data_IF_139303279875
#
_entry.id   IF_139303279875
#
_cell.length_a   1.000
_cell.length_b   1.000
_cell.length_c   1.000
_cell.angle_alpha   90.00
_cell.angle_beta   90.00
_cell.angle_gamma   90.00
#
_symmetry.space_group_name_H-M   'P 1'
#
loop_
_entity.id
_entity.type
_entity.pdbx_description
1 polymer ?
#
# COMPACT_ATOMS: atom_id res chain seq x y z
N UNK A 1 17.99 -13.04 4.46
CA UNK A 1 18.30 -13.38 5.99
C UNK A 1 16.88 -13.26 6.28
N UNK A 2 15.72 -12.93 6.37
CA UNK A 2 14.74 -12.71 6.90
C UNK A 2 13.40 -13.39 6.42
N UNK A 3 13.21 -13.18 5.16
CA UNK A 3 12.58 -14.46 4.32
C UNK A 3 13.53 -15.83 4.76
N UNK A 4 14.79 -16.16 4.88
CA UNK A 4 15.05 -17.51 5.10
C UNK A 4 14.62 -17.77 6.84
N UNK A 5 14.63 -16.69 7.36
CA UNK A 5 14.09 -17.18 8.95
C UNK A 5 12.84 -17.19 9.02
N UNK A 6 11.79 -16.90 8.25
CA UNK A 6 10.25 -16.84 8.13
C UNK A 6 10.09 -18.30 7.15
N UNK A 7 10.21 -18.69 7.08
CA UNK A 7 10.19 -19.69 5.93
C UNK A 7 11.10 -21.09 6.70
N UNK A 8 11.42 -20.97 7.40
CA UNK A 8 12.02 -21.89 9.12
C UNK A 8 11.42 -22.14 9.13
N UNK A 9 10.59 -20.72 10.05
CA UNK A 9 9.52 -21.13 10.86
C UNK A 9 8.26 -21.44 10.34
N UNK A 10 7.54 -21.27 9.06
CA UNK A 10 6.88 -21.44 8.03
C UNK A 10 6.99 -23.08 8.50
N UNK A 11 7.93 -23.99 7.89
CA UNK A 11 8.27 -25.09 7.73
C UNK A 11 7.89 -25.38 9.31
N UNK A 12 8.69 -25.18 9.91
CA UNK A 12 8.77 -25.70 11.52
C UNK A 12 7.41 -26.12 12.21
N UNK A 13 6.62 -24.86 11.89
CA UNK A 13 4.86 -24.90 12.59
C UNK A 13 4.00 -25.60 11.91
N UNK A 14 4.11 -25.67 10.41
CA UNK A 14 3.40 -26.61 9.79
C UNK A 14 3.89 -27.76 8.65
N UNK A 15 4.50 -28.44 9.64
CA UNK A 15 5.40 -29.76 8.76
C UNK A 15 4.31 -30.67 8.68
N UNK A 16 3.17 -30.99 9.66
CA UNK A 16 2.29 -31.88 9.49
C UNK A 16 1.41 -31.82 8.58
N UNK A 17 1.36 -30.61 7.74
CA UNK A 17 0.39 -30.14 6.43
C UNK A 17 0.67 -30.62 5.58
N UNK A 18 1.64 -31.49 5.31
CA UNK A 18 2.21 -32.08 3.61
C UNK A 18 2.26 -31.07 2.51
N UNK A 19 1.85 -29.88 2.53
CA UNK A 19 2.59 -28.78 1.82
C UNK A 19 3.88 -28.60 1.24
N UNK A 20 4.19 -28.40 0.17
CA UNK A 20 5.94 -28.44 -0.97
C UNK A 20 5.99 -27.47 -0.17
N UNK A 21 7.74 -27.15 -0.78
CA UNK A 21 8.59 -26.11 -0.28
C UNK A 21 7.94 -24.72 -1.06
N UNK A 22 7.32 -25.25 -2.21
CA UNK A 22 6.90 -23.98 -3.16
C UNK A 22 6.22 -22.85 -2.17
N UNK A 23 5.51 -23.64 -1.68
CA UNK A 23 4.29 -23.17 -0.84
C UNK A 23 4.50 -22.19 0.17
N UNK A 24 5.46 -22.65 1.02
CA UNK A 24 6.22 -22.14 1.89
C UNK A 24 7.29 -21.25 1.76
N UNK A 25 7.98 -21.32 0.30
CA UNK A 25 8.85 -20.30 -0.18
C UNK A 25 7.78 -18.59 -0.92
N UNK A 26 6.61 -19.38 -1.26
CA UNK A 26 5.70 -18.00 -1.86
C UNK A 26 5.22 -17.16 -0.82
N UNK A 27 4.72 -18.43 0.48
CA UNK A 27 4.36 -17.30 1.72
C UNK A 27 5.18 -16.47 2.76
N UNK A 28 6.47 -17.51 2.81
CA UNK A 28 7.92 -16.18 3.28
C UNK A 28 7.96 -15.32 2.37
N UNK A 29 7.89 -15.38 1.46
CA UNK A 29 8.21 -13.67 0.12
C UNK A 29 6.81 -12.75 0.95
N UNK A 30 5.90 -13.23 0.39
CA UNK A 30 4.55 -12.66 1.21
C UNK A 30 5.16 -11.42 2.29
N UNK A 31 5.01 -12.43 3.42
CA UNK A 31 5.11 -12.10 4.61
C UNK A 31 6.47 -11.07 4.73
N UNK A 32 7.91 -11.70 4.27
CA UNK A 32 9.26 -10.70 4.00
C UNK A 32 9.12 -9.12 3.71
N UNK A 33 7.79 -8.82 2.74
CA UNK A 33 7.13 -8.09 2.85
C UNK A 33 7.18 -6.65 4.13
N UNK A 34 6.39 -7.47 4.73
CA UNK A 34 5.32 -6.71 6.07
C UNK A 34 5.76 -6.91 7.49
N UNK A 35 6.85 -8.12 7.30
CA UNK A 35 7.42 -8.38 8.55
C UNK A 35 8.68 -7.60 8.94
N UNK A 36 8.90 -6.70 9.87
CA UNK A 36 10.52 -5.74 9.67
C UNK A 36 11.29 -6.44 10.94
N UNK A 37 10.80 -7.19 11.96
CA UNK A 37 11.58 -7.43 13.07
C UNK A 37 11.92 -8.68 13.02
N UNK A 38 12.01 -9.57 13.73
CA UNK A 38 12.57 -11.24 13.75
C UNK A 38 11.48 -11.35 14.92
N UNK A 39 10.94 -10.50 16.01
CA UNK A 39 9.78 -10.83 17.09
C UNK A 39 8.15 -10.80 16.61
N UNK A 40 8.52 -10.07 15.33
CA UNK A 40 7.08 -10.30 14.68
C UNK A 40 6.52 -11.37 13.54
N UNK A 41 7.66 -12.39 13.53
CA UNK A 41 7.57 -14.43 12.68
C UNK A 41 6.57 -14.95 13.31
N UNK A 42 6.81 -15.37 14.31
CA UNK A 42 5.98 -15.96 14.98
C UNK A 42 4.57 -15.72 15.22
N UNK A 43 4.01 -14.80 15.09
CA UNK A 43 2.49 -13.16 14.67
C UNK A 43 2.25 -14.10 13.77
N UNK A 44 2.95 -13.78 12.12
CA UNK A 44 2.85 -13.39 11.47
C UNK A 44 2.44 -14.64 10.31
N UNK A 45 3.29 -15.46 10.73
CA UNK A 45 3.32 -17.28 10.84
C UNK A 45 1.66 -18.02 10.94
N UNK A 46 1.52 -17.14 12.16
CA UNK A 46 0.18 -18.03 12.83
C UNK A 46 -1.04 -17.44 12.30
N UNK A 47 -0.96 -15.74 11.86
CA UNK A 47 -1.91 -15.44 11.30
C UNK A 47 -2.10 -16.09 9.48
N UNK A 48 -1.27 -16.62 9.22
CA UNK A 48 -0.94 -17.40 7.96
C UNK A 48 -1.76 -18.83 7.88
N UNK A 49 -2.23 -19.45 9.40
CA UNK A 49 -2.13 -20.54 9.59
C UNK A 49 -4.00 -21.08 8.60
N UNK A 50 -4.74 -20.08 8.55
CA UNK A 50 -6.06 -20.06 7.72
C UNK A 50 -5.91 -20.38 6.82
N UNK A 51 -4.86 -19.69 5.72
CA UNK A 51 -4.19 -20.05 4.50
C UNK A 51 -3.87 -21.43 4.02
N UNK A 52 -3.22 -21.72 4.68
CA UNK A 52 -2.15 -22.48 4.70
C UNK A 52 -2.95 -24.35 4.69
N UNK A 53 -3.44 -23.68 5.81
CA UNK A 53 -5.09 -25.00 6.20
C UNK A 53 -6.40 -25.19 5.03
N UNK A 54 -6.69 -23.83 4.55
CA UNK A 54 -7.36 -24.10 3.03
C UNK A 54 -6.39 -24.94 2.26
N UNK A 55 -5.86 -24.66 1.67
CA UNK A 55 -4.61 -25.08 0.87
C UNK A 55 -4.49 -26.70 0.99
N UNK A 56 -4.00 -27.19 2.24
CA UNK A 56 -4.11 -28.37 2.68
C UNK A 56 -5.74 -29.01 2.57
N UNK A 57 -6.48 -28.65 2.64
CA UNK A 57 -7.66 -29.13 2.64
C UNK A 57 -7.95 -29.57 1.00
N UNK A 58 -7.38 -28.48 0.36
CA UNK A 58 -7.21 -28.73 -1.06
C UNK A 58 -6.90 -29.95 -1.42
N UNK A 59 -5.43 -29.75 -0.89
CA UNK A 59 -4.64 -30.76 -1.75
C UNK A 59 -4.68 -32.33 -1.41
N UNK A 60 -5.43 -32.33 0.15
CA UNK A 60 -6.18 -33.25 0.71
C UNK A 60 -6.90 -34.40 -0.23
N UNK A 61 -8.37 -33.22 -0.27
CA UNK A 61 -9.05 -33.41 -1.88
C UNK A 61 -8.79 -34.15 -3.20
N UNK A 62 -7.48 -33.04 -3.41
CA UNK A 62 -7.01 -33.97 -4.70
C UNK A 62 -6.75 -35.11 -4.65
N UNK A 63 -5.92 -35.45 -3.48
CA UNK A 63 -4.87 -36.66 -3.14
C UNK A 63 -6.13 -37.62 -3.86
N UNK A 64 -6.80 -37.87 -2.29
CA UNK A 64 -8.70 -38.44 -2.27
C UNK A 64 -8.87 -38.71 -3.85
N UNK A 65 -9.31 -37.75 -4.81
CA UNK A 65 -10.08 -37.91 -5.82
C UNK A 65 -8.98 -38.63 -7.22
N UNK A 66 -8.09 -38.17 -7.18
CA UNK A 66 -6.94 -39.09 -7.75
C UNK A 66 -6.73 -40.75 -7.34
N UNK A 67 -6.50 -40.92 -5.91
CA UNK A 67 -6.85 -41.96 -5.73
C UNK A 67 -8.21 -43.30 -5.38
N UNK A 68 -8.87 -42.37 -5.41
CA UNK A 68 -10.15 -42.87 -5.92
C UNK A 68 -10.47 -42.97 -7.93
N UNK A 69 -9.97 -42.44 -8.60
CA UNK A 69 -9.80 -42.48 -9.76
C UNK A 69 -8.91 -43.46 -10.14
N UNK A 70 -8.05 -43.64 -9.46
CA UNK A 70 -6.77 -44.96 -9.75
C UNK A 70 -7.62 -46.22 -9.45
N UNK A 71 -8.43 -46.30 -8.42
CA UNK A 71 -8.81 -47.96 -7.55
C UNK A 71 -10.23 -48.25 -8.92
N UNK A 72 -10.88 -47.36 -9.12
CA UNK A 72 -12.01 -47.36 -10.29
C UNK A 72 -11.28 -47.50 -12.18
N UNK A 73 -10.06 -47.13 -12.21
CA UNK A 73 -9.54 -47.18 -13.51
C UNK A 73 -8.90 -48.32 -13.35
N UNK A 74 -8.88 -48.84 -12.51
CA UNK A 74 -7.65 -50.46 -12.18
C UNK A 74 -9.41 -51.58 -12.39
N UNK A 75 -10.29 -51.12 -11.45
CA UNK A 75 -11.66 -52.50 -11.96
C UNK A 75 -11.88 -52.54 -12.91
N UNK A 76 -11.85 -51.01 -13.75
CA UNK A 76 -12.51 -51.10 -14.99
C UNK A 76 -11.71 -52.26 -15.76
N UNK A 77 -10.27 -51.39 -15.70
CA UNK A 77 -9.11 -52.65 -16.70
C UNK A 77 -9.34 -54.01 -15.80
N UNK A 78 -9.64 -54.24 -15.25
CA UNK A 78 -9.62 -55.66 -14.24
C UNK A 78 -10.99 -56.29 -14.94
N UNK A 79 -12.00 -55.77 -14.88
CA UNK A 79 -13.35 -56.21 -15.88
C UNK A 79 -13.42 -56.25 -17.27
N UNK A 80 -12.36 -55.41 -17.74
CA UNK A 80 -11.84 -55.72 -19.23
C UNK A 80 -11.21 -57.23 -19.66
N UNK A 81 -10.45 -57.47 -18.73
CA UNK A 81 -9.76 -58.74 -18.75
C UNK A 81 -10.11 -60.21 -18.68
N UNK A 82 -11.62 -59.64 -18.23
CA UNK A 82 -12.33 -61.13 -17.91
C UNK A 82 -13.14 -61.48 -19.74
N UNK A 83 -12.78 -63.15 -19.36
CA UNK A 83 -13.28 -63.30 -20.92
C UNK A 83 -15.22 -62.84 -20.75
N UNK A 84 -15.35 -62.19 -22.46
CA UNK A 84 -16.60 -61.91 -22.89
C UNK A 84 -18.08 -62.52 -22.04
N UNK A 85 -19.19 -62.07 -21.33
CA UNK A 85 -20.08 -62.81 -21.65
C UNK A 85 -21.05 -62.36 -22.64
N UNK A 86 -21.73 -63.63 -23.01
CA UNK A 86 -22.54 -63.78 -24.47
C UNK A 86 -23.33 -62.22 -24.33
N UNK A 87 -23.54 -61.66 -25.91
CA UNK A 87 -24.39 -60.55 -25.87
C UNK A 87 -25.68 -61.10 -26.18
N UNK A 88 -26.84 -60.19 -25.60
CA UNK A 88 -28.02 -59.88 -25.80
C UNK A 88 -28.10 -58.52 -26.71
N UNK A 89 -28.87 -58.39 -27.79
CA UNK A 89 -29.14 -57.27 -28.90
C UNK A 89 -29.26 -55.93 -28.40
N UNK A 90 -28.57 -54.89 -29.04
CA UNK A 90 -28.97 -53.67 -29.30
C UNK A 90 -30.00 -53.33 -30.62
N UNK A 91 -30.77 -52.77 -31.04
CA UNK A 91 -30.16 -51.21 -31.49
C UNK A 91 -30.38 -50.15 -30.95
N UNK A 92 -29.56 -48.99 -30.66
CA UNK A 92 -30.28 -47.83 -30.52
C UNK A 92 -28.88 -46.92 -30.13
N UNK A 93 -28.37 -46.33 -31.35
CA UNK A 93 -26.75 -45.34 -31.45
C UNK A 93 -27.88 -43.98 -31.31
N UNK A 94 -26.99 -43.75 -30.31
CA UNK A 94 -26.47 -41.92 -30.05
C UNK A 94 -25.23 -41.79 -29.51
N UNK A 95 -24.41 -41.57 -30.37
CA UNK A 95 -23.08 -41.22 -30.40
C UNK A 95 -23.32 -39.73 -29.95
N UNK A 96 -22.15 -38.97 -28.62
CA UNK A 96 -22.24 -38.04 -28.48
C UNK A 96 -20.98 -37.70 -27.35
N UNK A 97 -19.92 -37.64 -27.68
CA UNK A 97 -18.91 -36.80 -26.84
C UNK A 97 -18.32 -37.61 -25.47
N UNK A 98 -16.69 -37.91 -25.37
CA UNK A 98 -16.02 -37.55 -26.07
C UNK A 98 -14.98 -36.13 -25.72
N UNK A 99 -15.37 -35.94 -24.36
CA UNK A 99 -14.68 -35.15 -23.34
C UNK A 99 -14.47 -34.96 -22.23
N UNK A 100 -13.70 -35.72 -21.57
CA UNK A 100 -13.59 -35.65 -19.99
C UNK A 100 -12.75 -33.96 -19.71
N UNK A 101 -13.98 -33.14 -19.58
CA UNK A 101 -13.28 -32.24 -19.29
C UNK A 101 -12.50 -32.18 -17.75
N UNK A 102 -11.73 -31.34 -17.77
CA UNK A 102 -11.20 -31.82 -16.52
C UNK A 102 -12.03 -31.30 -15.30
N UNK A 103 -11.81 -31.92 -13.94
CA UNK A 103 -12.96 -31.70 -13.26
C UNK A 103 -13.37 -30.05 -13.06
N UNK A 104 -14.33 -29.84 -12.89
CA UNK A 104 -15.20 -28.12 -12.86
C UNK A 104 -14.48 -28.10 -11.72
N UNK A 105 -14.54 -28.27 -10.58
CA UNK A 105 -14.19 -28.02 -9.84
C UNK A 105 -12.78 -27.56 -9.03
N UNK A 106 -11.66 -27.85 -10.29
CA UNK A 106 -10.28 -27.44 -10.29
C UNK A 106 -10.25 -26.15 -11.09
N UNK A 107 -11.14 -26.44 -12.14
CA UNK A 107 -11.13 -25.19 -12.99
C UNK A 107 -11.79 -23.91 -11.54
N UNK A 108 -12.55 -24.22 -11.38
CA UNK A 108 -13.23 -23.42 -10.49
C UNK A 108 -12.38 -22.72 -9.24
N UNK A 109 -11.40 -23.89 -8.41
CA UNK A 109 -10.75 -23.71 -7.64
C UNK A 109 -9.48 -22.50 -7.56
N UNK A 110 -8.61 -22.78 -9.27
CA UNK A 110 -7.88 -21.88 -10.02
C UNK A 110 -8.45 -20.21 -10.14
N UNK A 111 -9.82 -20.22 -10.56
CA UNK A 111 -10.40 -19.42 -10.76
C UNK A 111 -10.56 -18.23 -9.30
N UNK A 112 -11.07 -18.82 -8.32
CA UNK A 112 -11.11 -18.48 -7.06
C UNK A 112 -9.77 -18.05 -6.49
N UNK A 113 -8.99 -18.88 -6.57
CA UNK A 113 -7.31 -18.50 -6.44
C UNK A 113 -6.91 -17.43 -7.56
N UNK A 114 -7.20 -17.28 -8.36
CA UNK A 114 -6.72 -16.37 -9.10
C UNK A 114 -7.44 -14.92 -8.85
N UNK A 115 -8.77 -14.83 -8.69
CA UNK A 115 -9.58 -13.83 -7.78
C UNK A 115 -8.88 -13.48 -6.69
N UNK A 116 -8.78 -14.38 -5.75
CA UNK A 116 -8.18 -13.60 -4.77
C UNK A 116 -6.51 -13.32 -4.52
N UNK A 117 -5.57 -13.96 -5.17
CA UNK A 117 -4.34 -13.12 -5.60
C UNK A 117 -4.42 -11.99 -5.69
N UNK A 118 -5.51 -11.36 -6.94
CA UNK A 118 -6.15 -10.50 -7.32
C UNK A 118 -5.63 -9.41 -6.25
N UNK A 119 -7.23 -9.91 -4.95
CA UNK A 119 -7.87 -8.81 -4.47
C UNK A 119 -6.34 -8.88 -3.62
N UNK A 120 -5.83 -9.27 -3.10
CA UNK A 120 -4.56 -9.23 -2.50
C UNK A 120 -3.37 -8.34 -2.62
N UNK A 121 -3.12 -8.30 -3.76
CA UNK A 121 -2.20 -7.55 -4.63
C UNK A 121 -3.09 -6.20 -4.86
N UNK A 122 -4.75 -5.81 -5.05
CA UNK A 122 -5.40 -5.19 -4.91
C UNK A 122 -4.95 -3.71 -3.60
N UNK A 123 -4.96 -4.57 -2.27
CA UNK A 123 -4.93 -4.40 -1.04
C UNK A 123 -3.68 -3.84 -1.13
N UNK A 124 -2.90 -4.88 -1.43
CA UNK A 124 -1.18 -4.65 -1.00
C UNK A 124 -0.86 -3.06 -1.32
N UNK A 125 -1.44 -2.99 -3.18
CA UNK A 125 -1.24 -1.67 -3.61
C UNK A 125 -1.79 -0.32 -2.78
N UNK A 126 -3.06 -0.97 -2.47
CA UNK A 126 -3.69 0.38 -1.72
C UNK A 126 -3.16 0.70 -0.23
N UNK A 127 -2.84 -0.14 0.03
CA UNK A 127 -2.06 0.22 1.61
C UNK A 127 -0.76 0.92 0.98
N UNK A 128 0.09 0.73 0.37
CA UNK A 128 1.57 1.35 -0.03
C UNK A 128 0.42 2.58 -0.36
N UNK A 129 -0.08 2.95 -1.28
CA UNK A 129 -0.60 4.29 -1.30
C UNK A 129 -1.06 5.16 0.09
N UNK A 130 -1.50 4.67 0.70
CA UNK A 130 -2.49 5.09 1.90
C UNK A 130 -1.20 5.47 2.67
N UNK A 131 0.08 4.00 3.08
CA UNK A 131 1.21 4.14 3.34
C UNK A 131 2.02 5.52 2.87
N UNK A 132 2.32 5.73 1.80
CA UNK A 132 2.56 6.94 0.94
C UNK A 132 1.79 8.30 1.10
N UNK A 133 1.21 8.35 1.58
CA UNK A 133 -0.28 9.52 1.56
C UNK A 133 0.16 10.00 3.07
N UNK A 134 -0.09 8.78 3.88
CA UNK A 134 0.76 9.64 5.20
C UNK A 134 1.47 10.23 5.54
N UNK A 135 2.90 9.61 5.08
CA UNK A 135 4.28 9.85 5.00
C UNK A 135 4.79 11.29 4.43
N UNK A 136 4.09 11.37 3.18
CA UNK A 136 3.93 12.84 2.61
C UNK A 136 2.93 14.09 3.26
N UNK A 137 1.93 13.57 4.31
CA UNK A 137 1.28 14.42 5.03
C UNK A 137 1.87 15.00 6.55
N UNK A 138 2.84 13.89 6.31
CA UNK A 138 3.83 13.45 7.54
C UNK A 138 4.54 14.83 7.64
N UNK A 139 5.47 14.77 6.48
CA UNK A 139 6.63 15.47 6.14
C UNK A 139 6.51 17.05 5.37
N UNK A 140 4.79 17.22 5.35
CA UNK A 140 4.57 18.51 4.79
C UNK A 140 4.65 19.20 6.13
N UNK A 141 3.81 18.44 7.54
CA UNK A 141 3.59 19.11 8.25
C UNK A 141 4.89 19.23 9.41
N UNK A 142 6.04 18.56 9.33
CA UNK A 142 7.05 19.22 9.72
C UNK A 142 7.93 20.16 9.46
N UNK A 143 7.45 20.11 8.12
CA UNK A 143 7.97 21.70 7.12
C UNK A 143 7.05 22.91 7.16
N UNK A 144 6.21 22.74 8.57
CA UNK A 144 5.41 23.58 8.49
C UNK A 144 4.63 24.40 7.14
N UNK A 145 4.02 23.35 6.42
CA UNK A 145 3.38 24.09 5.31
C UNK A 145 1.93 23.96 5.92
N UNK A 146 1.42 24.91 5.81
CA UNK A 146 -0.30 24.39 6.04
C UNK A 146 -1.33 23.59 5.44
N UNK A 147 -2.19 22.83 6.26
CA UNK A 147 -2.90 21.40 5.62
C UNK A 147 -4.03 21.74 4.21
N UNK A 148 -4.46 23.09 4.80
CA UNK A 148 -5.31 23.94 3.73
C UNK A 148 -4.39 24.09 2.56
N UNK A 149 -3.31 23.92 1.97
CA UNK A 149 -2.30 24.03 1.19
C UNK A 149 -2.54 23.49 0.25
N UNK A 150 -2.04 22.23 0.71
CA UNK A 150 -1.47 20.76 0.27
C UNK A 150 -2.90 19.45 0.04
N UNK A 151 -3.36 20.07 1.17
CA UNK A 151 -4.54 18.53 1.15
C UNK A 151 -5.53 18.65 -0.05
N UNK A 152 -5.99 19.52 -0.69
CA UNK A 152 -6.80 19.48 -1.48
C UNK A 152 -5.93 19.12 -2.98
N UNK A 153 -4.66 19.19 -2.91
CA UNK A 153 -3.88 18.69 -4.00
C UNK A 153 -3.36 17.08 -3.78
N UNK A 154 -3.03 16.78 -2.60
CA UNK A 154 -2.92 15.07 -2.41
C UNK A 154 -3.82 14.29 -2.33
N UNK A 155 -4.84 14.52 -2.05
CA UNK A 155 -6.04 13.66 -1.36
C UNK A 155 -6.35 13.08 -2.71
N UNK A 156 -6.49 11.40 -2.81
CA UNK A 156 -6.98 11.00 -4.05
C UNK A 156 -5.74 10.66 -4.89
N UNK A 157 -4.50 11.28 -4.89
CA UNK A 157 -3.53 10.70 -5.70
C UNK A 157 -3.09 9.34 -5.62
N UNK A 158 -2.83 8.90 -6.37
CA UNK A 158 -1.58 7.87 -6.73
C UNK A 158 -0.36 8.00 -6.74
N UNK A 159 1.02 7.26 -6.13
CA UNK A 159 2.03 7.75 -5.83
C UNK A 159 2.74 6.61 -6.48
N UNK A 160 4.01 6.68 -7.54
CA UNK A 160 4.33 6.26 -8.13
C UNK A 160 5.76 5.61 -7.23
N UNK A 161 6.01 4.07 -7.26
CA UNK A 161 7.12 3.09 -6.60
C UNK A 161 8.15 3.85 -6.48
N UNK A 162 8.94 4.80 -7.31
CA UNK A 162 10.24 5.62 -7.01
C UNK A 162 9.88 6.84 -6.18
N UNK A 163 8.60 7.09 -5.72
CA UNK A 163 8.31 8.39 -5.75
C UNK A 163 8.51 8.57 -4.06
N UNK A 164 9.70 9.92 -4.43
CA UNK A 164 10.84 10.74 -3.23
C UNK A 164 9.64 11.79 -2.73
N UNK A 165 9.16 11.10 -1.44
CA UNK A 165 8.49 12.26 -0.35
C UNK A 165 9.09 13.49 0.21
N UNK A 166 10.38 13.79 0.28
CA UNK A 166 11.32 14.19 0.81
C UNK A 166 11.53 15.21 -0.32
N UNK A 167 11.70 14.78 -1.46
CA UNK A 167 11.82 15.99 -3.00
C UNK A 167 10.63 16.54 -3.19
N UNK A 168 9.45 15.97 -3.27
CA UNK A 168 8.21 16.28 -3.04
C UNK A 168 7.83 17.65 -2.28
N UNK A 169 8.13 17.02 -1.06
CA UNK A 169 7.87 18.02 0.08
C UNK A 169 8.35 19.69 0.51
N UNK A 170 9.54 19.46 -0.52
CA UNK A 170 10.55 20.46 -0.81
C UNK A 170 9.82 21.44 -1.47
N UNK A 171 9.40 20.37 -2.99
CA UNK A 171 9.10 21.63 -3.46
C UNK A 171 7.90 22.08 -3.20
N UNK A 172 7.04 21.64 -2.47
CA UNK A 172 5.44 22.01 -1.71
C UNK A 172 5.81 23.41 -1.06
N UNK A 173 6.70 22.95 -0.28
CA UNK A 173 7.40 23.69 0.75
C UNK A 173 7.61 25.36 -0.29
N UNK A 174 8.63 25.24 -1.13
CA UNK A 174 9.36 25.95 -1.79
C UNK A 174 7.74 27.03 -2.70
N UNK A 175 7.28 26.65 -2.90
CA UNK A 175 5.91 26.88 -3.64
C UNK A 175 4.93 27.92 -2.45
N UNK A 176 4.77 27.29 -1.46
CA UNK A 176 4.55 27.90 -0.17
C UNK A 176 5.02 28.57 0.07
N UNK A 177 6.51 28.91 0.66
CA UNK A 177 7.05 30.38 1.04
C UNK A 177 6.87 31.40 -0.44
N UNK A 178 6.84 30.99 -1.98
CA UNK A 178 6.72 31.93 -2.91
C UNK A 178 5.26 32.35 -2.77
N UNK A 179 4.72 31.69 -2.52
CA UNK A 179 3.53 32.71 -2.31
C UNK A 179 3.23 33.70 -1.16
N UNK A 180 3.95 33.11 0.08
CA UNK A 180 3.97 34.03 1.49
C UNK A 180 4.30 34.95 0.99
N UNK A 181 5.79 35.29 0.42
CA UNK A 181 6.51 36.00 -0.07
C UNK A 181 5.80 37.15 -0.99
N UNK A 182 4.61 36.62 -1.63
CA UNK A 182 4.03 37.05 -2.98
C UNK A 182 2.88 37.79 -2.09
N UNK A 183 2.25 37.54 -1.18
CA UNK A 183 1.30 37.94 -0.31
C UNK A 183 2.06 39.25 0.81
N UNK A 184 3.19 39.02 0.81
CA UNK A 184 3.74 40.03 1.73
C UNK A 184 3.95 41.08 1.35
N UNK A 185 4.23 40.63 -0.18
CA UNK A 185 4.58 42.11 -1.19
C UNK A 185 3.20 42.89 -1.13
N UNK A 186 2.33 42.12 -1.43
CA UNK A 186 0.58 42.49 -1.82
C UNK A 186 0.27 43.57 -0.95
N UNK A 187 0.55 43.36 0.33
CA UNK A 187 0.12 43.76 2.07
C UNK A 187 0.46 45.14 1.88
N UNK A 188 2.16 45.18 1.26
CA UNK A 188 1.71 46.94 0.86
C UNK A 188 2.13 47.61 -0.37
N UNK A 189 1.02 47.26 -1.36
CA UNK A 189 0.91 47.57 -2.39
C UNK A 189 -0.42 49.24 -2.66
N UNK A 190 -0.72 48.84 -1.17
CA UNK A 190 -2.07 50.07 -0.78
C UNK A 190 -1.29 51.14 0.27
N UNK A 191 -0.55 50.75 0.72
CA UNK A 191 -0.19 52.15 2.16
C UNK A 191 1.40 52.88 1.85
N UNK A 192 0.40 53.87 1.51
CA UNK A 192 1.60 55.08 1.36
C UNK A 192 3.13 55.37 2.31
N UNK A 193 4.11 54.82 1.89
CA UNK A 193 5.35 55.03 2.29
C UNK A 193 5.64 56.36 3.21
N UNK A 194 6.13 55.90 4.45
CA UNK A 194 5.73 57.25 5.59
C UNK A 194 6.51 58.20 5.01
N UNK A 195 5.96 59.52 5.18
CA UNK A 195 6.05 60.63 4.51
C UNK A 195 8.22 60.67 4.98
N UNK A 196 8.85 60.68 4.05
CA UNK A 196 10.23 60.41 3.79
C UNK A 196 10.36 61.55 3.87
N UNK A 197 11.06 61.32 5.08
CA UNK A 197 11.87 63.41 5.59
C UNK A 197 12.24 64.41 4.42
N UNK A 198 11.56 64.95 3.57
CA UNK A 198 12.08 66.22 2.46
C UNK A 198 13.25 66.49 2.71
N UNK A 199 14.67 66.28 2.20
CA UNK A 199 15.95 66.54 2.23
C UNK A 199 15.77 67.81 2.46
N UNK A 200 15.30 68.67 1.86
CA UNK A 200 15.62 70.32 1.88
C UNK A 200 14.80 71.05 3.61
N UNK A 201 14.07 70.20 3.97
CA UNK A 201 13.59 70.45 5.43
C UNK A 201 14.57 70.49 6.36
N UNK A 202 15.18 71.69 6.51
CA UNK A 202 16.22 71.94 7.64
C UNK A 202 15.74 71.43 8.74
N UNK A 203 16.70 70.56 9.63
CA UNK A 203 16.56 70.11 10.75
C UNK A 203 15.78 70.50 11.99
N UNK A 204 16.12 72.31 11.67
CA UNK A 204 15.83 73.13 12.53
C UNK A 204 13.74 73.02 12.94
N UNK A 205 12.96 72.96 11.38
CA UNK A 205 11.72 73.17 10.92
C UNK A 205 11.06 71.79 10.77
N UNK A 206 11.92 70.61 11.27
CA UNK A 206 11.35 69.50 11.24
C UNK A 206 10.04 69.32 12.60
N UNK A 207 8.98 68.95 12.37
CA UNK A 207 8.02 68.81 13.18
C UNK A 207 8.73 67.88 14.96
N UNK A 208 9.45 66.94 14.42
CA UNK A 208 9.85 66.18 15.60
C UNK A 208 10.58 66.44 15.87
N UNK A 209 11.98 67.76 15.30
CA UNK A 209 12.53 68.43 16.28
C UNK A 209 12.45 69.12 17.06
N UNK A 210 11.54 70.21 16.39
CA UNK A 210 10.58 71.47 17.29
C UNK A 210 10.21 70.51 18.41
N UNK A 211 9.05 69.46 18.69
CA UNK A 211 8.99 69.01 20.06
C UNK A 211 9.96 68.39 20.45
N UNK A 212 10.95 67.76 20.20
CA UNK A 212 11.64 67.53 21.39
C UNK A 212 12.81 68.46 21.71
N UNK A 213 12.71 69.75 21.14
CA UNK A 213 13.09 70.70 21.60
C UNK A 213 12.38 71.53 22.68
N UNK A 214 10.90 71.71 22.69
CA UNK A 214 10.07 72.35 23.70
C UNK A 214 10.01 71.34 24.89
N UNK A 215 9.94 69.75 24.56
CA UNK A 215 10.03 68.77 25.24
C UNK A 215 11.64 69.07 26.72
N UNK A 216 12.12 69.08 26.07
CA UNK A 216 14.02 69.41 26.63
C UNK A 216 13.62 70.89 27.25
N UNK A 217 13.32 72.07 26.64
CA UNK A 217 13.01 73.24 27.35
C UNK A 217 12.15 73.21 28.65
N UNK A 218 11.29 72.37 28.66
CA UNK A 218 10.24 72.11 29.82
C UNK A 218 10.84 71.54 30.80
N UNK A 219 11.47 70.15 30.09
CA UNK A 219 12.23 69.87 31.96
C UNK A 219 13.08 70.42 32.31
N UNK A 220 14.29 71.28 31.35
CA UNK A 220 15.03 72.45 31.58
C UNK A 220 14.58 73.42 33.19
N UNK A 221 13.27 73.70 32.20
CA UNK A 221 12.58 74.70 33.28
C UNK A 221 12.25 74.86 34.64
N UNK A 222 11.92 73.13 34.48
CA UNK A 222 10.70 72.70 35.82
C UNK A 222 11.64 72.30 36.97
N UNK A 223 13.27 71.90 36.91
CA UNK A 223 14.34 72.25 37.76
C UNK A 223 14.18 73.47 38.56
#
# INVERSE_FOLDING_TARGET
MLKEKIKVALKQKYTDTGLGDDVMDGVAEILSHNVKEEAEIDTAVADCEGLLRTVQGSLDKERNARSSAEKRAKALADEAKQPPKEPAPKPGETSTTGATEPPSELSEMRTLIAALTKQVTELTEANTQKSKLEQLTTALKEIKVPEAYYKPIISGRTFPEDFDVATYATEVQTGWQAMEKELASKRFDGVNPPDKGDPDTQKSDDPLAKLIKQGTDEITNKQ
#
